data_IF_824436363057
#
_entry.id   IF_824436363057
#
_cell.length_a   1.000
_cell.length_b   1.000
_cell.length_c   1.000
_cell.angle_alpha   90.00
_cell.angle_beta   90.00
_cell.angle_gamma   90.00
#
_symmetry.space_group_name_H-M   'P 1'
#
loop_
_entity.id
_entity.type
_entity.pdbx_description
1 polymer ?
#
# COMPACT_ATOMS: atom_id res chain seq x y z
N UNK A 1 16.64 10.69 -6.59
CA UNK A 1 16.35 9.20 -7.19
C UNK A 1 15.24 8.97 -6.71
N UNK A 2 14.36 8.71 -7.46
CA UNK A 2 12.61 7.88 -6.90
C UNK A 2 12.44 7.12 -5.81
N UNK A 3 11.70 7.25 -4.96
CA UNK A 3 11.62 6.79 -4.12
C UNK A 3 11.33 4.80 -4.55
N UNK A 4 12.50 4.01 -4.14
CA UNK A 4 12.61 2.42 -4.60
C UNK A 4 11.49 1.84 -3.17
N UNK A 5 10.47 1.20 -3.96
CA UNK A 5 10.07 -0.01 -3.03
C UNK A 5 10.92 -1.05 -2.18
N UNK A 6 10.21 -1.63 -1.34
CA UNK A 6 11.06 -2.62 -0.48
C UNK A 6 10.20 -3.82 -1.01
N UNK A 7 11.11 -4.51 -2.08
CA UNK A 7 10.60 -5.82 -2.64
C UNK A 7 11.47 -6.90 -2.53
N UNK A 8 11.97 -8.08 -2.36
CA UNK A 8 12.42 -9.12 -2.71
C UNK A 8 12.98 -9.11 -4.35
N UNK A 9 14.28 -9.75 -4.03
CA UNK A 9 14.89 -10.14 -5.55
C UNK A 9 13.98 -11.08 -6.37
N UNK A 10 13.73 -12.09 -5.95
CA UNK A 10 12.51 -12.79 -7.07
C UNK A 10 11.25 -12.25 -7.31
N UNK A 11 10.71 -11.58 -6.68
CA UNK A 11 9.77 -10.40 -6.97
C UNK A 11 10.01 -8.98 -8.38
N UNK A 12 11.60 -8.52 -8.11
CA UNK A 12 12.01 -7.65 -8.79
C UNK A 12 12.06 -8.13 -9.66
N UNK A 13 12.62 -9.35 -9.94
CA UNK A 13 13.11 -10.15 -11.34
C UNK A 13 12.12 -10.49 -12.38
N UNK A 14 11.34 -11.25 -11.27
CA UNK A 14 9.88 -11.41 -12.30
C UNK A 14 9.24 -9.99 -12.86
N UNK A 15 9.11 -9.19 -12.16
CA UNK A 15 8.67 -8.07 -12.33
C UNK A 15 9.18 -7.47 -13.68
N UNK A 16 10.49 -7.57 -13.89
CA UNK A 16 11.34 -7.38 -15.15
C UNK A 16 10.78 -8.17 -16.28
N UNK A 17 10.95 -9.33 -15.65
CA UNK A 17 10.91 -10.24 -16.67
C UNK A 17 9.19 -9.99 -17.66
N UNK A 18 8.35 -9.95 -16.72
CA UNK A 18 6.86 -9.35 -17.09
C UNK A 18 6.80 -8.22 -17.87
N UNK A 19 8.07 -7.23 -17.55
CA UNK A 19 8.14 -5.61 -18.53
C UNK A 19 8.21 -6.50 -20.08
N UNK A 20 8.91 -6.98 -20.25
CA UNK A 20 9.34 -7.75 -21.95
C UNK A 20 7.91 -7.65 -22.48
N UNK A 21 6.56 -8.48 -21.77
CA UNK A 21 5.80 -8.28 -22.71
C UNK A 21 4.37 -7.60 -21.97
N UNK A 22 4.42 -6.07 -21.73
CA UNK A 22 3.50 -5.34 -21.35
C UNK A 22 2.00 -5.32 -21.33
N UNK A 23 1.67 -6.72 -20.07
CA UNK A 23 0.43 -6.93 -19.49
C UNK A 23 -0.22 -5.76 -18.81
N UNK A 24 -1.66 -5.52 -18.79
CA UNK A 24 -2.23 -4.68 -16.96
C UNK A 24 -1.59 -5.29 -15.89
N UNK A 25 -1.19 -6.81 -15.97
CA UNK A 25 -0.90 -7.55 -14.48
C UNK A 25 0.21 -7.85 -14.17
N UNK A 26 1.11 -6.67 -15.13
CA UNK A 26 2.93 -7.07 -15.06
C UNK A 26 3.23 -6.56 -13.68
N UNK A 27 2.81 -5.72 -12.99
CA UNK A 27 3.19 -5.76 -11.50
C UNK A 27 2.26 -6.59 -10.56
N UNK A 28 1.15 -7.04 -10.82
CA UNK A 28 0.28 -7.53 -9.94
C UNK A 28 1.40 -8.50 -8.90
N UNK A 29 2.42 -9.15 -9.11
CA UNK A 29 3.44 -9.89 -7.91
C UNK A 29 4.04 -8.88 -7.20
N UNK A 30 4.39 -7.51 -7.56
CA UNK A 30 4.56 -6.55 -7.13
C UNK A 30 4.08 -5.91 -6.09
N UNK A 31 2.86 -5.84 -6.56
CA UNK A 31 1.88 -4.97 -5.75
C UNK A 31 1.03 -5.70 -4.99
N UNK A 32 1.12 -7.14 -4.97
CA UNK A 32 0.61 -8.15 -3.84
C UNK A 32 1.52 -8.21 -2.74
N UNK A 33 3.32 -8.02 -3.09
CA UNK A 33 4.01 -7.89 -1.55
C UNK A 33 3.97 -6.28 -1.00
N UNK A 34 3.87 -5.84 -1.75
CA UNK A 34 3.52 -4.28 -0.86
C UNK A 34 2.84 -4.22 -0.31
N UNK A 35 1.36 -4.68 -0.62
CA UNK A 35 -0.04 -4.65 -0.07
C UNK A 35 0.17 -5.53 1.15
N UNK A 36 0.90 -6.47 1.30
CA UNK A 36 1.31 -7.75 2.26
C UNK A 36 1.93 -6.98 3.14
N UNK A 37 2.83 -6.22 2.73
CA UNK A 37 3.60 -5.22 3.40
C UNK A 37 2.97 -4.30 4.40
N UNK A 38 2.50 -3.81 3.49
CA UNK A 38 1.52 -2.48 4.37
C UNK A 38 0.96 -3.12 5.08
N UNK A 39 -0.05 -3.75 5.13
CA UNK A 39 -1.24 -4.73 5.59
C UNK A 39 -0.19 -4.94 7.11
N UNK A 40 1.20 -5.56 6.87
CA UNK A 40 1.78 -5.97 8.23
C UNK A 40 2.21 -5.04 9.35
N UNK A 41 2.53 -4.53 8.86
CA UNK A 41 3.44 -3.27 9.34
C UNK A 41 2.89 -1.96 9.46
N UNK A 42 2.76 -0.94 8.21
CA UNK A 42 2.26 0.57 8.56
C UNK A 42 0.63 0.25 8.76
N UNK A 43 -0.03 -0.33 8.33
CA UNK A 43 -1.49 -0.13 8.31
C UNK A 43 -1.46 -0.60 9.57
N UNK A 44 -1.51 -1.73 10.72
CA UNK A 44 -1.81 -1.51 12.14
C UNK A 44 -1.11 -0.35 12.94
N UNK A 45 -0.20 0.12 12.48
CA UNK A 45 0.58 1.36 13.09
C UNK A 45 -0.38 2.53 12.75
N UNK A 46 -0.95 3.06 11.70
CA UNK A 46 -1.75 3.72 10.99
C UNK A 46 -3.64 3.63 12.00
N UNK A 47 -3.74 3.04 11.95
CA UNK A 47 -4.97 2.71 12.96
C UNK A 47 -4.95 3.12 14.46
N UNK A 48 -3.65 2.54 14.56
CA UNK A 48 -3.67 3.46 16.18
C UNK A 48 -2.80 5.03 16.41
N UNK A 49 -2.11 5.70 15.11
CA UNK A 49 -1.95 6.83 15.07
C UNK A 49 -3.37 7.80 15.27
N UNK A 50 -2.12 9.11 15.57
CA UNK A 50 -3.35 10.35 15.98
C UNK A 50 -3.67 10.79 14.80
N UNK A 51 -3.28 10.39 13.49
CA UNK A 51 -3.85 10.99 12.16
C UNK A 51 -5.41 10.09 12.11
N UNK A 52 -5.44 8.72 12.27
CA UNK A 52 -6.39 7.81 12.33
C UNK A 52 -7.62 8.41 12.93
N UNK A 53 -7.41 8.54 14.69
CA UNK A 53 -8.26 9.16 15.50
C UNK A 53 -8.97 10.53 15.01
N UNK A 54 -7.89 11.45 14.70
CA UNK A 54 -8.66 12.69 14.04
C UNK A 54 -9.25 12.61 13.07
N UNK A 55 -9.02 11.97 11.83
CA UNK A 55 -10.14 11.43 11.02
C UNK A 55 -11.62 11.29 11.61
N UNK A 56 -11.34 9.49 12.15
CA UNK A 56 -12.22 9.44 13.06
C UNK A 56 -13.64 10.18 13.77
N UNK A 57 -12.73 11.35 14.51
CA UNK A 57 -13.58 12.50 15.12
C UNK A 57 -14.23 13.24 14.05
N UNK A 58 -13.45 13.69 13.06
CA UNK A 58 -14.00 14.57 12.01
C UNK A 58 -15.13 13.52 11.02
N UNK A 59 -14.98 12.34 11.07
CA UNK A 59 -15.85 11.84 10.52
C UNK A 59 -17.34 12.04 11.78
N UNK A 60 -17.56 11.34 12.02
CA UNK A 60 -18.36 11.34 13.76
C UNK A 60 -19.28 12.80 13.94
N UNK A 61 -18.31 13.92 13.92
CA UNK A 61 -19.16 15.52 13.70
C UNK A 61 -19.79 15.73 12.61
N UNK A 62 -19.38 15.19 11.46
CA UNK A 62 -20.38 15.33 10.01
C UNK A 62 -21.46 15.06 10.21
N UNK A 63 -21.60 13.65 10.60
CA UNK A 63 -22.85 12.80 10.96
C UNK A 63 -23.59 13.36 11.98
N UNK A 64 -23.25 13.79 12.67
CA UNK A 64 -23.78 14.73 13.82
C UNK A 64 -24.76 15.98 13.13
N UNK A 65 -24.03 16.89 12.67
CA UNK A 65 -24.36 18.13 11.84
C UNK A 65 -25.29 17.73 10.63
N UNK A 66 -25.81 16.60 10.57
CA UNK A 66 -27.21 16.24 9.42
C UNK A 66 -27.74 15.56 9.72
#
# INVERSE_FOLDING_TARGET
>A
APPQINIDHETRDITKANLLALTPSCFDPAQHKIYMLMAKDCYPRFLRSQTYRDLVQQAKQRTKNQ
#
